data_IF_521164301969
#
_entry.id   IF_521164301969
#
_cell.length_a   1.000
_cell.length_b   1.000
_cell.length_c   1.000
_cell.angle_alpha   90.00
_cell.angle_beta   90.00
_cell.angle_gamma   90.00
#
_symmetry.space_group_name_H-M   'P 1'
#
loop_
_entity.id
_entity.type
_entity.pdbx_description
1 polymer ?
#
# COMPACT_ATOMS: atom_id res chain seq x y z
N UNK A 1 -7.52 -22.53 -3.71
CA UNK A 1 -7.14 -22.85 -2.22
C UNK A 1 -5.53 -23.52 -2.05
N UNK A 2 -5.10 -23.83 -3.58
CA UNK A 2 -3.90 -24.14 -3.28
C UNK A 2 -2.57 -23.47 -3.21
N UNK A 3 -2.98 -21.86 -3.53
CA UNK A 3 -1.78 -20.69 -3.18
C UNK A 3 -2.34 -19.88 -2.24
N UNK A 4 -3.15 -20.08 -1.17
CA UNK A 4 -3.47 -19.55 0.58
C UNK A 4 -2.03 -20.16 1.14
N UNK A 5 -0.74 -19.42 1.24
CA UNK A 5 -0.15 -20.06 1.97
C UNK A 5 0.51 -18.60 2.69
N UNK A 6 0.32 -19.03 4.16
CA UNK A 6 0.47 -17.50 5.21
C UNK A 6 1.89 -18.07 5.90
N UNK A 7 3.09 -17.12 4.99
CA UNK A 7 4.65 -17.28 5.57
C UNK A 7 4.64 -16.98 7.06
N UNK A 8 3.85 -16.10 7.30
CA UNK A 8 4.30 -15.54 8.86
C UNK A 8 3.88 -16.41 9.96
N UNK A 9 2.10 -17.15 9.22
CA UNK A 9 1.84 -18.17 10.73
C UNK A 9 2.71 -19.61 10.53
N UNK A 10 3.06 -19.70 9.12
CA UNK A 10 3.85 -20.70 9.10
C UNK A 10 5.55 -20.66 9.94
N UNK A 11 5.91 -19.08 10.01
CA UNK A 11 7.09 -18.91 10.08
C UNK A 11 6.71 -19.20 11.79
N UNK A 12 5.58 -18.60 12.45
CA UNK A 12 5.34 -19.02 14.22
C UNK A 12 4.99 -19.93 14.22
N UNK A 13 4.85 -20.92 13.84
CA UNK A 13 4.55 -22.58 14.16
C UNK A 13 5.50 -23.07 13.87
N UNK A 14 6.63 -23.30 13.35
CA UNK A 14 7.60 -23.58 13.13
C UNK A 14 8.73 -23.03 14.12
N UNK A 15 8.49 -21.57 14.65
CA UNK A 15 9.59 -21.32 15.09
C UNK A 15 10.93 -20.89 14.47
N UNK A 16 10.61 -20.14 13.31
CA UNK A 16 11.37 -19.85 12.71
C UNK A 16 12.04 -18.53 12.92
N UNK A 17 12.93 -18.39 13.21
CA UNK A 17 13.72 -16.93 13.56
C UNK A 17 14.41 -16.14 12.43
N UNK A 18 14.20 -15.01 12.32
CA UNK A 18 14.23 -14.02 11.17
C UNK A 18 14.53 -12.70 11.96
N UNK A 19 16.27 -12.91 12.36
CA UNK A 19 16.99 -12.09 13.75
C UNK A 19 17.45 -10.55 12.76
N UNK A 20 17.28 -10.35 11.60
CA UNK A 20 17.60 -8.93 10.76
C UNK A 20 17.39 -7.79 11.42
N UNK A 21 18.20 -7.07 11.48
CA UNK A 21 17.58 -5.63 12.24
C UNK A 21 17.07 -4.99 11.20
N UNK A 22 17.14 -5.19 9.88
CA UNK A 22 16.03 -4.45 8.75
C UNK A 22 14.72 -4.86 8.45
N UNK A 23 14.13 -6.51 9.59
CA UNK A 23 13.14 -6.99 9.27
C UNK A 23 11.55 -6.48 8.82
N UNK A 24 11.59 -5.23 9.83
CA UNK A 24 10.11 -4.59 9.35
C UNK A 24 10.71 -2.94 8.29
N UNK A 25 11.60 -2.68 7.45
CA UNK A 25 12.02 -2.12 6.66
C UNK A 25 11.02 -2.23 5.38
N UNK A 26 10.44 -1.27 5.09
CA UNK A 26 9.12 -1.06 4.30
C UNK A 26 8.08 -1.76 4.59
N UNK A 27 7.81 -2.28 5.79
CA UNK A 27 6.45 -2.94 5.90
C UNK A 27 5.13 -1.42 5.93
N UNK A 28 5.66 -0.19 6.24
CA UNK A 28 4.75 0.36 5.66
C UNK A 28 4.09 0.38 4.03
N UNK A 29 4.85 -0.31 3.28
CA UNK A 29 4.52 -0.13 1.61
C UNK A 29 3.01 -1.36 1.92
N UNK A 30 2.97 -2.20 2.56
CA UNK A 30 1.71 -3.30 2.93
C UNK A 30 0.83 -2.93 3.89
N UNK A 31 1.21 -2.25 5.01
CA UNK A 31 0.82 -1.48 6.52
C UNK A 31 0.87 -0.59 6.50
N UNK A 32 0.40 0.24 5.38
CA UNK A 32 -0.21 2.06 5.47
C UNK A 32 -1.23 2.71 6.43
N UNK A 33 -2.30 2.16 6.65
CA UNK A 33 -3.58 2.93 7.34
C UNK A 33 -3.59 2.18 8.86
N UNK A 34 -2.92 3.55 9.72
CA UNK A 34 -2.90 2.85 11.05
C UNK A 34 -3.88 2.61 12.08
N UNK A 35 -4.20 1.66 12.64
CA UNK A 35 -5.80 0.43 13.21
C UNK A 35 -5.94 1.36 14.09
N UNK A 36 -5.00 2.59 15.07
CA UNK A 36 -5.21 3.02 16.16
C UNK A 36 -5.59 4.50 15.81
N UNK A 37 -5.31 5.13 14.87
CA UNK A 37 -6.13 6.50 14.27
C UNK A 37 -6.59 6.65 12.88
N UNK A 38 -6.76 5.54 12.40
CA UNK A 38 -7.49 5.28 11.15
C UNK A 38 -6.53 6.36 9.68
N UNK A 39 -5.31 6.80 10.48
CA UNK A 39 -4.73 8.26 9.22
C UNK A 39 -3.65 6.95 8.60
N UNK A 40 -4.16 7.04 7.04
CA UNK A 40 -3.49 6.45 5.63
C UNK A 40 -2.22 7.69 5.43
N UNK A 41 -1.00 6.43 5.14
CA UNK A 41 0.25 7.38 4.11
C UNK A 41 1.04 7.80 5.48
N UNK A 42 0.96 7.61 6.81
CA UNK A 42 1.68 7.95 7.95
C UNK A 42 1.93 6.72 8.83
N UNK A 43 2.34 5.72 8.50
CA UNK A 43 2.84 4.53 8.54
C UNK A 43 4.73 4.45 8.05
N UNK A 44 5.77 4.38 8.85
CA UNK A 44 7.29 4.29 8.40
C UNK A 44 7.73 2.73 8.95
N UNK A 45 7.82 2.12 8.54
CA UNK A 45 8.65 0.66 8.42
C UNK A 45 10.28 0.99 8.66
N UNK A 46 11.01 0.85 9.70
CA UNK A 46 11.91 0.99 10.08
C UNK A 46 13.22 0.32 11.01
N UNK A 47 14.10 -0.33 10.98
CA UNK A 47 15.02 -1.30 11.47
C UNK A 47 13.79 -2.59 12.31
N UNK A 48 13.08 -2.81 13.27
CA UNK A 48 12.03 -3.65 13.59
C UNK A 48 11.34 -3.49 14.10
N UNK A 49 11.16 -1.79 13.69
CA UNK A 49 9.78 -1.39 14.10
C UNK A 49 8.75 -0.58 13.16
N UNK A 50 7.37 -0.47 12.86
CA UNK A 50 6.68 0.17 12.21
C UNK A 50 5.78 1.42 13.00
N UNK A 51 5.73 2.35 12.91
CA UNK A 51 5.11 3.71 13.50
C UNK A 51 4.79 4.23 13.00
N UNK A 52 3.36 4.65 13.56
CA UNK A 52 2.99 5.86 12.98
C UNK A 52 3.33 7.59 12.99
N UNK A 53 3.62 8.47 12.22
CA UNK A 53 3.81 9.42 12.86
C UNK A 53 2.89 10.51 12.84
N UNK A 54 1.53 10.05 12.86
CA UNK A 54 0.41 11.04 13.03
C UNK A 54 0.07 10.59 14.85
N UNK A 55 -0.16 9.72 15.02
CA UNK A 55 -0.23 9.18 16.44
C UNK A 55 0.40 8.83 17.40
N UNK A 56 1.68 8.36 16.84
CA UNK A 56 3.35 8.11 17.40
C UNK A 56 3.28 7.04 18.01
N UNK A 57 1.76 5.81 17.62
CA UNK A 57 1.69 4.51 17.97
C UNK A 57 2.88 3.73 17.26
N UNK A 58 3.30 2.77 17.93
CA UNK A 58 4.73 2.18 17.45
C UNK A 58 4.27 0.19 17.88
N UNK A 59 5.03 -0.32 16.48
CA UNK A 59 4.90 -2.21 16.76
C UNK A 59 6.02 -2.05 16.36
N UNK A 60 6.83 -3.46 16.99
CA UNK A 60 7.89 -4.21 16.95
C UNK A 60 7.44 -5.37 15.79
N UNK A 61 8.15 -5.68 15.05
CA UNK A 61 8.08 -6.75 13.97
C UNK A 61 8.87 -7.77 14.92
N UNK A 62 8.74 -8.85 15.52
CA UNK A 62 9.28 -9.56 16.42
C UNK A 62 10.42 -10.53 15.60
N UNK A 63 10.81 -11.28 15.66
CA UNK A 63 11.92 -12.40 14.92
C UNK A 63 11.01 -13.54 14.53
N UNK A 64 10.44 -13.62 15.30
CA UNK A 64 9.03 -15.20 14.71
C UNK A 64 7.44 -14.42 13.64
N UNK A 65 7.74 -13.19 13.24
CA UNK A 65 7.23 -12.54 12.48
C UNK A 65 5.39 -12.22 13.01
N UNK A 66 5.83 -12.07 14.29
CA UNK A 66 4.26 -11.62 15.47
C UNK A 66 4.77 -9.53 14.94
N UNK A 67 3.69 -9.02 15.51
CA UNK A 67 3.43 -7.40 15.96
C UNK A 67 3.03 -7.30 17.20
N UNK A 68 4.28 -6.62 17.73
CA UNK A 68 3.50 -6.46 19.43
C UNK A 68 3.84 -4.94 19.36
N UNK A 69 2.74 -4.32 20.14
CA UNK A 69 2.63 -2.86 20.38
C UNK A 69 4.02 -2.61 21.48
N UNK A 70 4.54 -1.58 21.42
CA UNK A 70 5.37 -1.11 22.05
C UNK A 70 4.27 -0.04 23.21
N UNK A 71 3.56 0.37 23.19
CA UNK A 71 2.08 0.88 24.12
C UNK A 71 1.06 0.13 23.79
N UNK A 72 0.58 -0.56 25.09
CA UNK A 72 -0.61 -0.76 25.22
C UNK A 72 -0.57 -2.44 24.55
N UNK A 73 -2.05 -2.27 23.86
CA UNK A 73 -2.61 -3.40 22.95
C UNK A 73 -2.25 -3.62 21.34
N UNK A 74 -1.41 -4.46 21.00
CA UNK A 74 -1.70 -4.19 19.26
C UNK A 74 -2.97 -4.95 18.61
N UNK A 75 -3.77 -3.48 17.72
CA UNK A 75 -5.06 -3.83 17.56
C UNK A 75 -4.38 -5.44 16.48
N UNK A 76 -3.44 -5.59 15.85
CA UNK A 76 -2.97 -6.75 15.02
C UNK A 76 -1.93 -7.58 15.52
N UNK A 77 -1.75 -8.57 15.63
CA UNK A 77 -0.37 -9.13 15.85
C UNK A 77 0.12 -9.82 14.73
N UNK A 78 -0.99 -9.86 13.80
CA UNK A 78 -0.52 -10.76 12.36
C UNK A 78 -0.47 -9.47 11.45
N UNK A 79 0.46 -9.73 10.72
CA UNK A 79 0.91 -8.95 9.49
C UNK A 79 -0.65 -9.39 8.21
N UNK A 80 -0.57 -10.20 8.05
CA UNK A 80 -2.11 -10.84 6.93
C UNK A 80 -3.27 -10.17 7.49
N UNK A 81 -3.65 -10.19 8.71
CA UNK A 81 -4.41 -9.93 9.47
C UNK A 81 -4.93 -8.82 9.49
N UNK A 82 -3.53 -7.40 9.50
CA UNK A 82 -3.98 -6.24 9.66
C UNK A 82 -4.35 -5.38 7.94
N UNK A 83 -3.59 -6.50 7.23
CA UNK A 83 -3.84 -5.93 5.41
C UNK A 83 -4.91 -6.51 5.24
N UNK A 84 -5.75 -7.63 5.66
CA UNK A 84 -6.90 -7.82 5.13
C UNK A 84 -8.02 -6.88 5.51
N UNK A 85 -7.44 -6.09 7.30
CA UNK A 85 -8.55 -4.99 7.52
C UNK A 85 -8.43 -3.56 6.81
N UNK A 86 -7.61 -3.60 6.70
CA UNK A 86 -6.55 -2.55 5.39
C UNK A 86 -8.00 -2.80 3.90
N UNK A 87 -7.83 -3.66 3.17
CA UNK A 87 -8.73 -4.39 2.11
C UNK A 87 -9.85 -4.28 2.53
N UNK A 88 -10.89 -4.59 3.74
CA UNK A 88 -12.36 -4.25 3.97
C UNK A 88 -12.34 -2.68 4.10
N UNK A 89 -11.49 -2.04 4.74
CA UNK A 89 -11.59 -0.75 4.85
C UNK A 89 -11.82 -0.20 3.71
N UNK A 90 -11.11 -0.03 2.55
CA UNK A 90 -10.98 0.00 1.08
C UNK A 90 -12.72 -0.40 0.25
N UNK A 91 -13.16 -1.78 0.27
CA UNK A 91 -14.16 -1.77 0.48
C UNK A 91 -15.56 -1.76 1.05
N UNK A 92 -15.44 -0.98 2.09
CA UNK A 92 -16.51 -0.68 2.59
C UNK A 92 -17.00 1.08 2.20
N UNK A 93 -15.35 1.68 2.30
CA UNK A 93 -15.17 2.94 1.06
C UNK A 93 -16.06 2.92 -0.32
N UNK A 94 -15.63 2.29 -0.67
CA UNK A 94 -16.13 1.53 -2.08
C UNK A 94 -18.09 1.00 -1.93
N UNK A 95 -18.17 0.49 -1.33
CA UNK A 95 -19.72 0.21 -1.12
C UNK A 95 -20.54 0.96 -0.09
N UNK A 96 -20.20 2.21 0.29
CA UNK A 96 -20.85 3.77 0.78
C UNK A 96 -20.47 4.83 -0.03
N UNK A 97 -19.84 4.58 -1.26
CA UNK A 97 -19.49 5.75 -1.68
C UNK A 97 -18.44 6.86 -1.40
N UNK A 98 -18.06 6.49 -0.50
CA UNK A 98 -16.97 7.33 -0.09
C UNK A 98 -16.00 7.47 -0.28
N UNK A 99 -15.47 6.27 -1.33
CA UNK A 99 -13.56 5.62 -1.67
C UNK A 99 -13.38 7.05 -2.52
N UNK A 100 -12.37 7.87 -2.48
CA UNK A 100 -11.54 9.09 -3.43
C UNK A 100 -10.01 8.55 -3.19
N UNK A 101 -9.69 8.68 -4.53
CA UNK A 101 -7.90 8.43 -4.20
C UNK A 101 -8.00 10.29 -5.14
N UNK A 102 -6.82 11.36 -4.89
CA UNK A 102 -6.72 12.23 -5.33
C UNK A 102 -5.51 12.31 -5.10
N UNK A 103 -4.38 12.11 -5.83
CA UNK A 103 -2.98 12.53 -5.64
C UNK A 103 -2.22 13.12 -6.81
N UNK A 104 -1.07 13.74 -6.52
CA UNK A 104 0.16 13.96 -7.48
C UNK A 104 0.39 12.78 -8.12
N UNK A 105 0.71 13.00 -8.99
CA UNK A 105 1.59 11.73 -10.38
C UNK A 105 2.64 12.18 -10.93
N UNK A 106 3.38 11.48 -11.32
CA UNK A 106 4.19 12.07 -12.00
C UNK A 106 4.05 10.24 -13.97
N UNK A 107 3.65 11.12 -14.69
CA UNK A 107 3.26 10.70 -16.03
C UNK A 107 4.37 10.45 -16.91
N UNK A 108 4.47 9.27 -16.87
CA UNK A 108 5.40 8.42 -17.58
C UNK A 108 4.73 7.77 -18.54
N UNK A 109 5.61 7.65 -20.34
CA UNK A 109 5.47 7.18 -21.28
C UNK A 109 6.27 5.95 -21.88
N UNK A 110 5.61 4.23 -21.98
CA UNK A 110 6.52 3.67 -23.05
C UNK A 110 6.77 3.70 -24.30
N UNK A 111 7.97 4.09 -24.83
CA UNK A 111 8.26 4.36 -26.24
C UNK A 111 8.85 3.17 -26.57
N UNK A 112 8.61 2.69 -27.69
CA UNK A 112 8.78 1.56 -28.32
C UNK A 112 9.25 0.16 -27.64
N UNK A 113 8.68 0.24 -25.89
CA UNK A 113 8.77 -0.80 -25.31
C UNK A 113 10.27 -1.42 -25.28
N UNK A 114 10.98 -0.38 -24.95
CA UNK A 114 12.42 -0.03 -24.79
C UNK A 114 12.85 0.51 -23.85
N UNK A 115 11.96 2.25 -23.81
CA UNK A 115 11.98 3.00 -22.60
C UNK A 115 10.80 3.20 -22.12
N UNK A 116 10.77 3.96 -20.96
CA UNK A 116 10.31 4.74 -20.27
C UNK A 116 10.31 6.04 -19.76
N UNK A 117 9.60 7.06 -20.92
CA UNK A 117 9.98 8.31 -20.95
C UNK A 117 8.99 9.47 -19.52
N UNK A 118 10.10 10.09 -18.90
CA UNK A 118 8.84 11.09 -17.97
C UNK A 118 8.58 12.16 -19.43
N UNK A 119 7.11 12.21 -19.27
CA UNK A 119 6.47 12.88 -19.98
C UNK A 119 5.70 14.71 -19.05
N UNK A 120 5.71 14.39 -18.14
CA UNK A 120 5.08 15.19 -17.22
C UNK A 120 4.45 15.07 -15.82
N UNK A 121 3.83 15.68 -15.22
CA UNK A 121 3.38 15.42 -13.73
C UNK A 121 1.51 15.91 -14.11
N UNK A 122 1.13 15.55 -13.22
CA UNK A 122 -0.50 15.39 -13.26
C UNK A 122 -1.04 15.09 -12.06
N UNK A 123 -2.46 15.03 -12.15
CA UNK A 123 -3.21 14.63 -10.75
C UNK A 123 -3.78 12.98 -11.14
N UNK A 124 -3.96 12.50 -10.41
CA UNK A 124 -4.81 11.08 -10.72
C UNK A 124 -5.78 11.25 -9.36
N UNK A 125 -7.39 11.44 -10.32
CA UNK A 125 -8.65 11.10 -9.27
C UNK A 125 -9.38 9.98 -9.97
N UNK A 126 -9.23 9.32 -8.17
CA UNK A 126 -10.21 7.53 -8.85
C UNK A 126 -11.19 7.82 -7.57
N UNK A 127 -12.68 7.42 -8.17
CA UNK A 127 -13.79 6.96 -7.21
C UNK A 127 -14.57 5.73 -7.93
N UNK A 128 -16.20 5.66 -7.58
CA UNK A 128 -16.86 5.32 -8.23
C UNK A 128 -17.48 5.48 -9.70
N UNK A 129 -17.18 6.38 -9.95
CA UNK A 129 -17.13 7.12 -11.22
C UNK A 129 -16.27 6.25 -12.32
N UNK A 130 -15.00 6.45 -11.51
CA UNK A 130 -13.89 5.94 -12.30
C UNK A 130 -12.18 6.47 -12.26
N UNK A 131 -11.34 6.25 -13.09
CA UNK A 131 -10.32 7.10 -13.04
C UNK A 131 -10.09 8.14 -13.75
N UNK A 132 -9.75 9.50 -13.26
CA UNK A 132 -9.27 10.40 -14.17
C UNK A 132 -7.65 11.21 -13.97
N UNK A 133 -7.17 11.04 -15.12
CA UNK A 133 -6.17 11.38 -15.00
C UNK A 133 -5.74 12.64 -16.02
N UNK A 134 -5.44 14.05 -15.16
CA UNK A 134 -4.80 15.34 -15.89
C UNK A 134 -3.84 15.69 -15.65
N UNK A 135 -2.81 16.35 -16.48
CA UNK A 135 -2.03 16.62 -16.53
C UNK A 135 -0.74 17.05 -17.71
N UNK A 136 0.40 16.98 -17.88
CA UNK A 136 1.14 17.66 -19.05
C UNK A 136 0.87 19.23 -19.66
N UNK A 137 0.49 20.18 -18.56
CA UNK A 137 0.36 21.48 -18.80
C UNK A 137 -0.50 21.70 -19.60
N UNK A 138 -1.68 20.47 -19.26
CA UNK A 138 -3.34 20.66 -19.71
C UNK A 138 -3.23 19.56 -21.04
N UNK A 139 -2.20 19.02 -21.50
CA UNK A 139 -2.29 18.68 -22.91
C UNK A 139 -2.83 17.14 -22.66
N UNK A 140 -2.95 16.21 -21.03
CA UNK A 140 -3.53 15.34 -21.18
C UNK A 140 -4.73 15.42 -20.33
N UNK A 141 -5.77 15.26 -20.80
CA UNK A 141 -7.17 14.89 -19.70
C UNK A 141 -7.43 13.36 -20.39
N UNK A 142 -7.98 12.53 -19.71
CA UNK A 142 -7.90 11.43 -19.75
C UNK A 142 -9.00 10.69 -18.88
N UNK A 143 -9.95 9.97 -19.41
CA UNK A 143 -11.13 9.74 -18.25
C UNK A 143 -11.67 8.30 -18.49
N UNK A 144 -11.52 7.05 -17.34
CA UNK A 144 -11.78 6.00 -17.91
C UNK A 144 -13.03 5.28 -16.46
N UNK A 145 -14.35 4.94 -17.49
CA UNK A 145 -15.05 4.31 -16.40
C UNK A 145 -14.51 3.04 -15.86
N UNK A 146 -15.27 2.82 -14.73
CA UNK A 146 -14.71 1.37 -14.25
C UNK A 146 -14.88 0.01 -14.48
N UNK A 147 -16.00 0.01 -15.45
CA UNK A 147 -16.25 -1.17 -16.80
C UNK A 147 -15.87 -1.05 -17.88
N UNK A 148 -14.59 -0.34 -18.28
CA UNK A 148 -14.09 -0.48 -19.61
C UNK A 148 -12.54 -0.82 -19.03
N UNK A 149 -12.09 -0.78 -17.80
CA UNK A 149 -10.59 -1.28 -17.40
C UNK A 149 -10.72 -2.50 -17.37
N UNK A 150 -9.86 -3.47 -18.31
CA UNK A 150 -9.92 -5.04 -18.87
C UNK A 150 -8.87 -5.21 -18.60
N UNK A 151 -7.51 -4.19 -18.14
CA UNK A 151 -6.30 -4.65 -17.21
C UNK A 151 -5.69 -3.74 -16.81
N UNK A 152 -6.01 -3.04 -15.27
CA UNK A 152 -5.14 -2.40 -14.82
C UNK A 152 -4.18 -3.07 -13.86
N UNK A 153 -3.30 -2.75 -14.83
CA UNK A 153 -1.93 -3.37 -13.46
C UNK A 153 -1.38 -2.40 -12.71
N UNK A 154 -0.89 -2.82 -11.60
CA UNK A 154 -0.75 -2.14 -10.73
C UNK A 154 0.68 -2.72 -10.34
N UNK A 155 2.31 -2.19 -9.87
CA UNK A 155 3.23 -2.43 -9.45
C UNK A 155 3.75 -1.87 -8.19
N UNK A 156 3.87 -2.55 -7.39
CA UNK A 156 4.19 -1.63 -5.58
C UNK A 156 5.72 -1.65 -5.71
N UNK A 157 6.19 -0.49 -5.50
CA UNK A 157 7.81 0.33 -5.26
C UNK A 157 8.40 -0.04 -6.58
N UNK A 158 7.97 0.05 -7.92
CA UNK A 158 8.62 -0.40 -9.10
C UNK A 158 9.94 0.58 -9.06
N UNK A 159 11.16 -0.11 -9.15
CA UNK A 159 12.55 0.34 -8.97
C UNK A 159 12.86 0.71 -7.99
N UNK A 160 12.21 0.82 -6.62
CA UNK A 160 12.77 1.84 -5.54
C UNK A 160 12.08 2.95 -6.28
N UNK A 161 11.28 3.47 -7.49
CA UNK A 161 10.90 4.99 -7.27
C UNK A 161 9.37 4.95 -6.66
N UNK A 162 8.20 4.15 -6.43
CA UNK A 162 7.32 4.34 -6.39
C UNK A 162 6.14 3.41 -6.82
N UNK A 163 5.32 3.64 -6.28
CA UNK A 163 4.03 2.60 -6.92
C UNK A 163 3.96 3.22 -8.47
N UNK A 164 3.49 2.37 -9.30
CA UNK A 164 3.36 2.23 -10.65
C UNK A 164 1.94 1.61 -10.81
N UNK A 165 1.12 3.02 -11.80
CA UNK A 165 -0.23 2.06 -12.31
C UNK A 165 0.31 2.39 -14.22
N UNK A 166 -0.61 1.30 -14.50
CA UNK A 166 -0.12 0.87 -16.08
C UNK A 166 -1.51 0.51 -16.42
#
# INVERSE_FOLDING_TARGET
AEFTFDSFRWQQENRVSVSESFRADGLNRVLYKCPHCLTEGEMEGKGTTLVCHHCRKEYRLTEFGALEALDGEAAFTHVPDWYAWERQCVREELQNGSYVLDIPVRICMMVNTRQICRVGEGRLHHDADGFHLTGCGGKLDYFQKPTASYSLYADYFWYEIGDMLC
#
